data_IF_918853260026
#
_entry.id   IF_918853260026
#
_cell.length_a   1.000
_cell.length_b   1.000
_cell.length_c   1.000
_cell.angle_alpha   90.00
_cell.angle_beta   90.00
_cell.angle_gamma   90.00
#
_symmetry.space_group_name_H-M   'P 1'
#
loop_
_entity.id
_entity.type
_entity.pdbx_description
1 polymer ?
#
# COMPACT_ATOMS: atom_id res chain seq x y z
N UNK A 1 2.78 -10.17 18.12
CA UNK A 1 1.63 -10.06 17.43
C UNK A 1 1.08 -11.40 16.27
N UNK A 2 0.29 -12.26 16.40
CA UNK A 2 -0.10 -13.10 15.72
C UNK A 2 -1.02 -12.08 14.27
N UNK A 3 0.16 -11.74 13.29
CA UNK A 3 -0.71 -11.56 12.18
C UNK A 3 -1.15 -13.00 11.24
N UNK A 4 -2.14 -13.03 11.44
CA UNK A 4 -2.92 -14.08 10.52
C UNK A 4 -3.71 -13.17 9.18
N UNK A 5 -3.27 -13.92 7.97
CA UNK A 5 -3.81 -13.22 6.60
C UNK A 5 -4.04 -14.71 6.81
N UNK A 6 -5.46 -14.54 6.39
CA UNK A 6 -6.22 -15.75 5.65
C UNK A 6 -6.29 -14.69 4.41
N UNK A 7 -5.32 -16.26 3.48
CA UNK A 7 -5.18 -16.42 2.24
C UNK A 7 -6.62 -15.66 1.61
N UNK A 8 -6.94 -14.99 0.81
CA UNK A 8 -8.03 -14.66 0.29
C UNK A 8 -7.74 -14.15 -1.35
N UNK A 9 -7.55 -15.04 -2.34
CA UNK A 9 -7.59 -14.66 -3.72
C UNK A 9 -8.95 -13.89 -4.26
N UNK A 10 -8.48 -12.15 -4.34
CA UNK A 10 -9.68 -11.34 -4.66
C UNK A 10 -9.43 -10.87 -6.28
N UNK A 11 -11.04 -11.09 -6.70
CA UNK A 11 -10.65 -10.03 -7.93
C UNK A 11 -11.74 -9.26 -8.53
N UNK A 12 -10.99 -8.01 -9.05
CA UNK A 12 -12.23 -7.11 -9.53
C UNK A 12 -12.82 -7.91 -10.48
N UNK A 13 -14.39 -7.59 -9.72
CA UNK A 13 -15.55 -8.08 -10.66
C UNK A 13 -16.14 -7.21 -11.32
N UNK A 14 -17.34 -6.94 -12.12
CA UNK A 14 -17.75 -5.97 -12.73
C UNK A 14 -18.22 -4.47 -11.70
N UNK A 15 -17.50 -4.75 -10.71
CA UNK A 15 -17.40 -3.56 -9.58
C UNK A 15 -17.02 -3.10 -10.48
N UNK A 16 -17.60 -1.44 -9.95
CA UNK A 16 -16.07 -0.50 -10.52
C UNK A 16 -14.61 -0.16 -9.24
N UNK A 17 -14.97 -0.66 -8.16
CA UNK A 17 -14.07 -0.83 -6.77
C UNK A 17 -13.64 -1.78 -6.27
N UNK A 18 -13.02 -2.05 -5.32
CA UNK A 18 -12.51 -2.76 -5.13
C UNK A 18 -11.89 -2.79 -3.37
N UNK A 19 -12.03 -3.28 -2.60
CA UNK A 19 -11.28 -2.71 -1.29
C UNK A 19 -11.07 -3.69 -0.55
N UNK A 20 -10.12 -3.56 0.38
CA UNK A 20 -8.93 -4.33 0.98
C UNK A 20 -9.22 -3.85 2.53
N UNK A 21 -8.95 -4.53 3.54
CA UNK A 21 -9.17 -4.19 5.19
C UNK A 21 -8.52 -4.96 5.58
N UNK A 22 -7.31 -4.47 6.25
CA UNK A 22 -6.58 -4.80 7.21
C UNK A 22 -6.32 -4.44 8.59
N UNK A 23 -6.93 -4.82 9.81
CA UNK A 23 -6.75 -4.26 10.68
C UNK A 23 -6.19 -5.39 11.45
N UNK A 24 -5.01 -4.29 12.41
CA UNK A 24 -4.48 -4.57 13.80
C UNK A 24 -5.52 -3.86 14.77
N UNK A 25 -5.32 -4.79 15.34
CA UNK A 25 -6.01 -4.30 17.55
C UNK A 25 -5.33 -4.11 18.11
N UNK A 26 -4.77 -3.24 18.81
CA UNK A 26 -4.24 -3.45 19.74
C UNK A 26 -5.13 -2.93 21.21
N UNK A 27 -3.98 -3.04 22.24
CA UNK A 27 -5.28 -2.75 23.93
C UNK A 27 -5.40 -1.28 23.71
N UNK A 28 -4.77 -0.16 23.05
CA UNK A 28 -5.84 1.06 23.07
C UNK A 28 -5.71 1.85 22.08
N UNK A 29 -5.35 1.15 20.68
CA UNK A 29 -5.67 1.33 19.78
C UNK A 29 -6.46 0.42 18.62
N UNK A 30 -7.32 0.79 17.59
CA UNK A 30 -7.31 -0.28 16.40
C UNK A 30 -6.51 0.54 15.61
N UNK A 31 -6.24 0.03 14.61
CA UNK A 31 -5.63 0.74 13.20
C UNK A 31 -6.06 -0.02 12.20
N UNK A 32 -6.71 0.19 11.34
CA UNK A 32 -7.37 -0.82 10.06
C UNK A 32 -6.31 0.28 9.02
N UNK A 33 -5.79 -0.49 8.19
CA UNK A 33 -5.44 0.00 6.67
C UNK A 33 -6.23 -0.58 5.60
N UNK A 34 -6.65 0.29 5.18
CA UNK A 34 -7.72 0.30 3.83
C UNK A 34 -6.61 0.69 2.39
N UNK A 35 -7.13 -0.64 1.80
CA UNK A 35 -6.61 -0.45 0.29
C UNK A 35 -7.76 -0.17 -0.61
N UNK A 36 -7.73 0.79 -1.18
CA UNK A 36 -8.74 0.83 -2.53
C UNK A 36 -8.38 0.96 -3.96
N UNK A 37 -8.83 -0.31 -4.64
CA UNK A 37 -8.44 -0.60 -6.10
C UNK A 37 -9.56 -0.26 -7.12
N UNK A 38 -9.42 0.84 -8.21
CA UNK A 38 -10.45 1.29 -8.81
C UNK A 38 -10.17 0.13 -10.33
N UNK A 39 -11.60 -0.26 -11.18
CA UNK A 39 -11.14 -0.70 -12.23
C UNK A 39 -10.45 0.15 -12.95
N UNK A 40 -9.68 -0.01 -14.60
CA UNK A 40 -8.84 0.76 -14.80
C UNK A 40 -7.87 2.04 -14.38
N UNK A 41 -7.74 1.74 -13.12
CA UNK A 41 -6.54 2.33 -12.86
C UNK A 41 -5.51 1.78 -11.99
N UNK A 42 -4.32 2.66 -12.21
CA UNK A 42 -2.92 2.10 -11.56
C UNK A 42 -3.07 2.98 -10.18
N UNK A 43 -3.72 4.07 -10.01
CA UNK A 43 -3.76 4.54 -8.53
C UNK A 43 -4.64 3.77 -7.99
N UNK A 44 -3.68 3.14 -6.65
CA UNK A 44 -4.07 2.64 -5.54
C UNK A 44 -4.17 3.51 -4.26
N UNK A 45 -5.31 3.70 -3.98
CA UNK A 45 -5.48 4.58 -2.49
C UNK A 45 -5.03 4.05 -1.22
N UNK A 46 -4.17 4.62 -0.31
CA UNK A 46 -3.90 3.80 1.02
C UNK A 46 -4.33 5.34 2.13
N UNK A 47 -5.38 3.77 2.94
CA UNK A 47 -5.55 5.18 4.11
C UNK A 47 -5.79 4.23 5.37
N UNK A 48 -5.05 5.01 6.65
CA UNK A 48 -5.52 4.38 7.75
C UNK A 48 -6.57 4.85 9.02
N UNK A 49 -7.21 4.34 9.27
CA UNK A 49 -8.27 4.61 9.92
C UNK A 49 -7.81 3.81 11.42
N UNK A 50 -8.02 5.09 12.35
CA UNK A 50 -7.24 5.02 13.45
C UNK A 50 -8.53 5.26 14.61
N UNK A 51 -8.44 4.12 15.47
CA UNK A 51 -9.53 3.95 16.10
C UNK A 51 -9.08 4.33 17.67
N UNK A 52 -8.59 5.47 18.51
CA UNK A 52 -8.02 5.67 19.89
C UNK A 52 -9.07 5.26 21.00
N UNK A 53 -8.51 4.27 21.58
CA UNK A 53 -9.40 3.55 22.77
C UNK A 53 -8.61 4.19 24.21
N UNK A 54 -7.85 4.97 24.26
CA UNK A 54 -6.74 5.21 25.77
C UNK A 54 -7.59 6.56 26.01
N UNK A 55 -7.34 7.54 26.88
CA UNK A 55 -7.56 8.47 27.47
C UNK A 55 -6.66 9.52 27.08
N UNK A 56 -5.56 9.11 26.56
CA UNK A 56 -4.14 9.89 25.82
C UNK A 56 -4.48 10.16 24.61
N UNK A 57 -4.12 10.82 24.17
CA UNK A 57 -3.48 11.01 22.31
C UNK A 57 -2.88 10.25 21.74
N UNK A 58 -3.45 9.15 20.86
CA UNK A 58 -2.69 8.82 19.72
C UNK A 58 -1.76 9.12 19.15
N UNK A 59 -0.58 9.09 19.19
CA UNK A 59 0.88 9.53 17.76
C UNK A 59 1.21 8.21 17.04
N UNK A 60 1.53 8.73 15.90
CA UNK A 60 2.43 7.96 15.14
C UNK A 60 3.15 9.17 13.75
N UNK A 61 3.78 8.42 13.41
CA UNK A 61 4.10 9.00 11.87
C UNK A 61 4.40 8.02 10.99
N UNK A 62 3.68 8.91 9.64
CA UNK A 62 3.48 7.96 8.39
C UNK A 62 4.82 7.36 7.56
N UNK A 63 4.88 6.64 7.07
CA UNK A 63 6.20 6.40 6.58
C UNK A 63 5.76 5.59 5.24
N UNK A 64 6.55 5.89 4.14
CA UNK A 64 6.45 4.86 2.42
C UNK A 64 7.53 4.74 2.16
N UNK A 65 8.12 3.89 1.51
CA UNK A 65 9.24 3.26 0.71
C UNK A 65 9.24 2.59 -0.35
N UNK A 66 9.65 2.87 -1.53
CA UNK A 66 9.83 1.93 -2.53
C UNK A 66 11.57 1.38 -2.26
N UNK A 67 11.51 -0.25 -2.70
CA UNK A 67 12.50 -0.84 -2.36
C UNK A 67 12.45 -1.71 -4.15
N UNK A 68 13.70 -1.63 -4.77
CA UNK A 68 14.01 -2.42 -6.12
C UNK A 68 15.22 -3.52 -5.57
N UNK A 69 14.84 -4.16 -6.33
CA UNK A 69 16.37 -5.04 -6.37
C UNK A 69 17.19 -4.63 -7.55
N UNK A 70 18.55 -4.81 -7.30
CA UNK A 70 19.59 -4.87 -8.34
C UNK A 70 19.10 -5.06 -9.43
N UNK A 71 18.58 -5.35 -9.77
CA UNK A 71 18.48 -6.29 -11.61
C UNK A 71 18.32 -5.51 -12.42
N UNK A 72 19.23 -4.64 -13.27
CA UNK A 72 18.55 -3.98 -14.95
C UNK A 72 17.93 -4.77 -15.68
N UNK A 73 16.61 -3.75 -16.09
CA UNK A 73 15.87 -4.09 -16.92
C UNK A 73 16.62 -4.41 -18.42
N UNK A 74 16.45 -5.53 -19.29
CA UNK A 74 16.88 -6.05 -20.69
C UNK A 74 16.78 -4.74 -21.27
N UNK A 75 17.27 -3.92 -22.14
CA UNK A 75 17.23 -3.07 -23.38
C UNK A 75 17.85 -3.67 -24.46
N UNK A 76 17.34 -2.75 -25.32
CA UNK A 76 17.96 -3.19 -26.88
C UNK A 76 19.40 -2.98 -27.35
N UNK A 77 20.18 -3.50 -27.96
CA UNK A 77 22.25 -2.97 -27.96
C UNK A 77 22.09 -1.88 -29.09
N UNK A 78 20.79 -1.29 -29.46
CA UNK A 78 20.80 0.11 -30.51
C UNK A 78 20.12 0.95 -29.61
N UNK A 79 20.60 2.31 -29.58
CA UNK A 79 19.62 3.68 -28.91
C UNK A 79 19.62 3.83 -27.51
N UNK A 80 18.82 4.85 -27.24
CA UNK A 80 19.37 5.32 -25.87
C UNK A 80 18.44 4.56 -24.64
N UNK A 81 19.11 4.53 -23.44
CA UNK A 81 18.98 3.41 -22.30
C UNK A 81 18.53 4.53 -21.68
N UNK A 82 17.07 3.39 -21.22
CA UNK A 82 16.09 4.41 -20.33
C UNK A 82 16.35 4.70 -19.11
N UNK A 83 16.20 5.73 -18.23
CA UNK A 83 16.74 6.51 -16.96
C UNK A 83 15.79 4.81 -15.97
N UNK A 84 16.69 4.99 -15.09
CA UNK A 84 16.24 3.83 -14.26
C UNK A 84 16.51 4.18 -12.81
N UNK A 85 15.94 5.05 -11.83
CA UNK A 85 16.34 5.48 -10.60
C UNK A 85 15.21 6.27 -9.97
N UNK A 86 15.23 6.98 -8.82
CA UNK A 86 14.08 7.53 -7.99
C UNK A 86 14.27 8.71 -8.69
N UNK A 87 12.52 9.01 -8.83
CA UNK A 87 12.05 10.35 -9.32
C UNK A 87 11.29 11.03 -8.19
N UNK A 88 11.27 12.70 -7.61
CA UNK A 88 10.33 13.24 -7.12
C UNK A 88 10.03 14.45 -7.60
N UNK A 89 9.02 15.25 -7.84
CA UNK A 89 8.57 16.21 -7.84
C UNK A 89 7.65 16.46 -6.70
N UNK A 90 8.03 17.66 -7.05
CA UNK A 90 6.57 19.15 -5.50
C UNK A 90 5.91 19.44 -6.30
#
# INVERSE_FOLDING_TARGET
>A
AKNSVAKTNNSLNSDDQFVVYLTLDQENAQNTKRFTFAKSSYLIDVEYIITNRADTPWAAKLYGQIIRDGSEPSYGYMGMRPYLGAAITT
#
